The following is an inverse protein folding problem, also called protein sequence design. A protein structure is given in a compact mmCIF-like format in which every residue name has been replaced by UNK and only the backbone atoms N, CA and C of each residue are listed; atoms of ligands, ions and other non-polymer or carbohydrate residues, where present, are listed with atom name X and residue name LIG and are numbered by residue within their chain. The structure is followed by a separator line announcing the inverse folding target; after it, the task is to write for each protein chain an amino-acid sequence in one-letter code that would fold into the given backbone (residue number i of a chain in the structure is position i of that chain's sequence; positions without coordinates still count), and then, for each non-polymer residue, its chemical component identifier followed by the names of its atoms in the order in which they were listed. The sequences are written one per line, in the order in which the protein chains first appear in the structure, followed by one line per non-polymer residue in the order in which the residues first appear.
data_IF_954262604231
#
_entry.id   IF_954262604231
#
_cell.length_a   1.000
_cell.length_b   1.000
_cell.length_c   1.000
_cell.angle_alpha   90.00
_cell.angle_beta   90.00
_cell.angle_gamma   90.00
#
_symmetry.space_group_name_H-M   'P 1'
#
loop_
_entity.id
_entity.type
_entity.pdbx_description
1 polymer ?
#
# COMPACT_ATOMS: atom_id res chain seq x y z
N UNK A 1 10.00 52.62 -5.34
CA UNK A 1 10.64 52.01 -4.18
C UNK A 1 10.03 51.39 -2.85
N UNK A 2 8.58 51.60 -2.65
CA UNK A 2 7.65 51.26 -1.43
C UNK A 2 7.07 49.79 -2.40
N UNK A 3 6.33 49.88 -3.59
CA UNK A 3 5.57 48.39 -3.77
C UNK A 3 7.10 46.93 -4.07
N UNK A 4 8.13 47.77 -4.36
CA UNK A 4 9.26 46.79 -3.89
C UNK A 4 9.33 46.03 -2.79
N UNK A 5 9.09 46.79 -1.77
CA UNK A 5 9.18 46.34 -0.33
C UNK A 5 8.08 45.48 0.18
N UNK A 6 6.88 46.27 -0.76
CA UNK A 6 5.88 45.06 -0.14
C UNK A 6 5.65 43.39 -1.03
N UNK A 7 5.95 43.65 -2.31
CA UNK A 7 6.55 42.41 -2.92
C UNK A 7 7.16 41.47 -1.85
N UNK A 8 8.40 42.08 -1.51
CA UNK A 8 9.93 41.27 -0.83
C UNK A 8 8.72 40.40 0.59
N UNK A 9 7.64 41.83 1.36
CA UNK A 9 7.48 41.23 2.59
C UNK A 9 6.72 40.02 2.26
N UNK A 10 5.45 39.92 1.40
CA UNK A 10 4.93 39.10 0.74
C UNK A 10 5.40 38.05 0.72
N UNK A 11 6.42 37.83 -0.24
CA UNK A 11 7.39 36.73 -0.17
C UNK A 11 8.04 36.26 1.04
N UNK A 12 8.70 37.23 2.11
CA UNK A 12 8.99 36.46 3.40
C UNK A 12 7.95 35.80 4.30
N UNK A 13 6.86 36.98 4.03
CA UNK A 13 5.51 36.19 4.60
C UNK A 13 4.89 34.59 4.33
N UNK A 14 5.34 34.10 3.12
CA UNK A 14 5.10 33.15 2.56
C UNK A 14 6.12 32.02 2.83
N UNK A 15 7.34 32.08 3.50
CA UNK A 15 8.15 31.08 4.14
C UNK A 15 8.06 31.45 5.71
N UNK A 16 7.36 32.15 6.11
CA UNK A 16 7.03 31.75 8.18
C UNK A 16 6.28 30.61 8.08
N UNK A 17 6.82 29.46 8.75
CA UNK A 17 6.17 28.64 9.74
C UNK A 17 4.75 27.81 10.19
N UNK A 18 4.15 27.11 9.64
CA UNK A 18 3.81 26.15 10.57
C UNK A 18 4.78 25.28 10.53
N UNK A 19 5.45 24.45 11.65
CA UNK A 19 5.99 23.50 11.91
C UNK A 19 5.14 22.42 12.10
N UNK A 20 4.53 21.59 11.21
CA UNK A 20 4.03 20.21 11.14
C UNK A 20 5.20 19.84 9.86
N UNK A 21 5.63 18.84 10.82
CA UNK A 21 6.60 18.11 9.86
C UNK A 21 5.70 17.18 8.73
N UNK A 22 5.27 17.77 7.68
CA UNK A 22 4.50 17.15 6.44
C UNK A 22 5.50 16.80 5.88
N UNK A 23 5.88 15.43 5.58
CA UNK A 23 6.79 14.95 4.35
C UNK A 23 5.99 15.53 3.14
N UNK A 24 6.42 16.59 3.12
CA UNK A 24 6.04 17.50 1.13
C UNK A 24 7.40 16.92 0.59
N UNK A 25 6.49 15.19 -0.25
CA UNK A 25 7.60 15.24 -1.45
C UNK A 25 7.03 16.03 -2.49
N UNK A 26 8.59 16.74 -3.02
CA UNK A 26 7.97 17.20 -4.00
C UNK A 26 7.61 16.32 -5.48
N UNK A 27 6.75 16.53 -5.97
CA UNK A 27 5.69 15.59 -7.08
C UNK A 27 6.43 16.25 -8.27
N UNK A 28 7.39 15.99 -9.00
CA UNK A 28 7.88 16.67 -10.03
C UNK A 28 6.33 15.97 -10.66
N UNK A 29 6.10 17.00 -11.79
CA UNK A 29 5.15 17.27 -12.29
C UNK A 29 4.87 16.74 -13.96
N UNK A 30 5.51 15.28 -14.06
CA UNK A 30 4.99 14.90 -15.20
C UNK A 30 3.62 15.65 -16.10
N UNK A 31 4.00 15.97 -17.14
CA UNK A 31 2.79 16.07 -18.17
C UNK A 31 1.17 14.79 -17.65
N UNK A 32 0.46 15.25 -17.28
CA UNK A 32 -0.34 14.25 -16.97
C UNK A 32 -1.25 13.94 -17.77
N UNK A 33 -1.14 12.45 -18.47
CA UNK A 33 -1.73 11.96 -19.32
C UNK A 33 -3.45 11.91 -18.97
N UNK A 34 -3.98 11.96 -20.26
CA UNK A 34 -5.65 11.75 -20.54
C UNK A 34 -6.30 10.91 -19.26
N UNK A 35 -5.51 9.60 -19.55
CA UNK A 35 -5.92 8.63 -18.00
C UNK A 35 -5.60 9.19 -16.82
N UNK A 36 -4.67 9.85 -16.20
CA UNK A 36 -4.34 10.32 -15.65
C UNK A 36 -5.81 11.66 -14.95
N UNK A 37 -6.12 12.24 -15.85
CA UNK A 37 -6.84 13.40 -15.60
C UNK A 37 -8.53 12.92 -15.27
N UNK A 38 -8.47 11.38 -16.05
CA UNK A 38 -9.97 10.92 -16.05
C UNK A 38 -10.13 10.71 -14.50
N UNK A 39 -8.98 10.30 -13.77
CA UNK A 39 -8.44 9.62 -12.45
C UNK A 39 -9.17 10.33 -11.63
N UNK A 40 -8.04 11.77 -11.74
CA UNK A 40 -8.43 12.74 -10.34
C UNK A 40 -9.30 13.59 -10.76
N UNK A 41 -10.55 13.40 -11.65
CA UNK A 41 -11.19 14.25 -11.52
C UNK A 41 -12.58 13.32 -11.65
N UNK A 42 -12.30 12.14 -11.32
CA UNK A 42 -13.56 10.48 -10.88
C UNK A 42 -13.06 10.98 -9.08
N UNK A 43 -11.61 10.78 -8.77
CA UNK A 43 -11.36 11.10 -7.40
C UNK A 43 -12.27 12.28 -6.01
N UNK A 44 -11.64 13.38 -7.11
CA UNK A 44 -12.41 14.48 -6.61
C UNK A 44 -13.96 14.41 -6.54
N UNK A 45 -14.62 14.01 -7.23
CA UNK A 45 -16.31 13.92 -7.35
C UNK A 45 -16.38 12.45 -5.58
N UNK A 46 -15.74 11.71 -6.31
CA UNK A 46 -15.98 10.58 -4.81
C UNK A 46 -15.90 11.45 -3.39
N UNK A 47 -14.17 12.13 -3.26
CA UNK A 47 -14.03 12.65 -2.16
C UNK A 47 -14.81 14.55 -2.09
N UNK A 48 -15.35 15.14 -2.61
CA UNK A 48 -16.06 16.34 -2.89
C UNK A 48 -17.72 15.59 -2.76
N UNK A 49 -17.89 14.71 -2.86
CA UNK A 49 -19.39 13.95 -2.51
C UNK A 49 -19.31 13.14 -0.64
N UNK A 50 -18.33 12.50 -0.74
CA UNK A 50 -18.45 12.19 0.99
C UNK A 50 -17.84 13.26 2.37
N UNK A 51 -17.41 13.86 1.65
CA UNK A 51 -17.14 15.75 2.29
C UNK A 51 -18.25 16.42 2.68
N UNK A 52 -19.31 16.65 1.73
CA UNK A 52 -20.62 17.21 1.50
C UNK A 52 -21.51 16.16 2.48
N UNK A 53 -21.23 15.09 2.72
CA UNK A 53 -22.55 13.99 3.02
C UNK A 53 -22.18 13.81 5.00
N UNK A 54 -20.71 14.11 4.85
CA UNK A 54 -20.12 14.28 6.34
C UNK A 54 -20.64 15.25 7.12
N UNK A 55 -20.32 16.60 6.16
CA UNK A 55 -21.01 17.98 6.70
C UNK A 55 -22.57 17.67 7.21
N UNK A 56 -23.14 17.19 5.82
CA UNK A 56 -24.74 17.42 6.44
C UNK A 56 -25.25 16.80 7.23
N UNK A 57 -24.48 15.46 7.56
CA UNK A 57 -24.97 14.35 9.18
C UNK A 57 -24.54 15.07 10.18
N UNK A 58 -23.31 16.27 10.20
CA UNK A 58 -22.74 16.50 10.99
C UNK A 58 -23.64 17.67 11.77
N UNK A 59 -24.19 18.67 10.80
CA UNK A 59 -25.45 18.92 11.00
C UNK A 59 -26.67 19.18 11.24
N UNK A 60 -26.85 18.25 10.86
CA UNK A 60 -27.92 17.07 11.53
C UNK A 60 -27.69 16.49 12.76
N UNK A 61 -26.69 16.43 13.29
CA UNK A 61 -26.60 15.95 14.53
C UNK A 61 -26.13 16.63 15.71
N UNK A 62 -25.75 17.91 15.06
CA UNK A 62 -25.71 19.18 16.06
C UNK A 62 -27.08 19.92 16.29
N UNK A 63 -27.96 19.90 15.61
CA UNK A 63 -29.15 20.87 15.78
C UNK A 63 -29.61 20.63 17.43
N UNK A 64 -30.09 21.49 17.59
CA UNK A 64 -30.25 21.40 18.99
C UNK A 64 -32.05 21.00 19.77
N UNK A 65 -32.22 21.11 18.41
CA UNK A 65 -33.96 20.44 17.91
C UNK A 65 -34.00 19.49 17.28
N UNK A 66 -32.78 18.52 17.17
CA UNK A 66 -32.86 17.57 16.72
C UNK A 66 -33.35 15.79 17.89
N UNK A 67 -34.85 15.54 17.42
CA UNK A 67 -35.22 14.76 18.57
C UNK A 67 -33.83 13.41 19.09
N UNK A 68 -33.30 13.31 18.29
CA UNK A 68 -32.03 12.32 18.50
C UNK A 68 -31.26 13.20 19.18
N UNK A 69 -31.26 14.00 19.96
CA UNK A 69 -29.53 14.86 20.69
C UNK A 69 -28.55 13.84 21.45
N UNK A 70 -27.83 14.36 20.63
CA UNK A 70 -25.61 13.45 21.12
C UNK A 70 -25.88 13.26 22.65
N UNK A 71 -26.32 14.32 23.38
CA UNK A 71 -25.71 14.55 24.91
C UNK A 71 -26.86 13.52 25.22
N UNK A 72 -27.95 13.15 25.39
CA UNK A 72 -29.05 12.26 26.46
C UNK A 72 -29.10 10.83 25.43
N UNK A 73 -29.17 10.86 24.28
CA UNK A 73 -28.90 9.27 23.82
C UNK A 73 -27.30 9.11 22.98
N UNK A 74 -27.09 7.82 23.76
CA UNK A 74 -26.09 6.91 22.48
C UNK A 74 -26.24 6.87 21.11
N UNK A 75 -25.89 8.08 20.35
CA UNK A 75 -25.42 8.41 18.85
C UNK A 75 -25.57 6.77 18.78
N UNK A 76 -26.50 5.87 17.85
CA UNK A 76 -25.60 4.39 17.36
C UNK A 76 -24.21 4.55 16.62
N UNK A 77 -23.38 3.89 17.06
CA UNK A 77 -21.97 4.25 16.83
C UNK A 77 -22.05 3.80 15.20
N UNK A 78 -23.27 3.09 14.69
CA UNK A 78 -23.73 2.85 13.24
C UNK A 78 -23.60 4.06 12.74
N UNK A 79 -24.59 5.07 13.12
CA UNK A 79 -24.62 6.15 12.61
C UNK A 79 -23.57 7.40 12.50
N UNK A 80 -23.27 7.13 13.19
CA UNK A 80 -21.34 8.12 13.49
C UNK A 80 -20.77 7.38 12.32
N UNK A 81 -20.91 6.21 12.09
CA UNK A 81 -20.06 5.59 11.45
C UNK A 81 -20.50 5.46 10.11
N UNK A 82 -21.64 5.80 9.46
CA UNK A 82 -22.64 5.96 8.03
C UNK A 82 -22.06 7.66 7.71
N UNK A 83 -21.48 8.48 8.89
CA UNK A 83 -21.73 9.89 8.26
C UNK A 83 -20.79 10.35 7.19
N UNK A 84 -19.92 8.89 6.72
CA UNK A 84 -19.24 9.37 5.50
C UNK A 84 -19.81 8.06 4.57
N UNK A 85 -20.41 7.37 4.65
CA UNK A 85 -21.35 6.57 3.77
C UNK A 85 -22.35 6.64 3.51
N UNK A 86 -23.19 6.78 2.11
CA UNK A 86 -24.34 6.71 1.73
C UNK A 86 -24.16 5.81 0.35
N UNK A 87 -25.51 5.47 -0.23
CA UNK A 87 -25.81 5.05 -1.50
C UNK A 87 -24.98 5.16 -2.71
N UNK A 88 -24.60 6.58 -2.84
CA UNK A 88 -24.08 7.03 -3.80
C UNK A 88 -22.37 6.68 -3.86
N UNK A 89 -21.58 6.80 -2.90
CA UNK A 89 -20.47 6.62 -2.54
C UNK A 89 -20.23 5.61 -3.10
N UNK A 90 -20.36 4.29 -3.18
CA UNK A 90 -20.17 3.06 -3.80
C UNK A 90 -19.91 3.25 -5.49
N UNK A 91 -21.18 3.82 -5.78
CA UNK A 91 -21.25 3.85 -7.61
C UNK A 91 -19.65 4.52 -7.96
N UNK A 92 -19.39 5.86 -6.87
CA UNK A 92 -18.59 6.85 -7.36
C UNK A 92 -16.93 6.17 -6.98
N UNK A 93 -17.09 5.63 -6.11
CA UNK A 93 -15.37 4.67 -5.48
C UNK A 93 -15.40 3.38 -6.60
N UNK A 94 -16.71 3.07 -7.33
CA UNK A 94 -16.46 2.16 -8.86
C UNK A 94 -15.57 2.87 -9.84
N UNK A 95 -16.38 4.09 -10.02
CA UNK A 95 -15.77 4.52 -10.94
C UNK A 95 -14.49 5.08 -10.95
N UNK A 96 -13.99 5.64 -9.26
CA UNK A 96 -12.42 5.62 -9.30
C UNK A 96 -11.64 4.31 -9.64
N UNK A 97 -11.75 3.61 -8.74
CA UNK A 97 -11.40 2.67 -9.20
C UNK A 97 -11.42 1.78 -11.00
N UNK A 98 -12.00 2.04 -11.31
CA UNK A 98 -12.15 1.67 -12.97
C UNK A 98 -11.22 2.92 -13.61
N UNK A 99 -10.91 4.48 -13.36
CA UNK A 99 -10.12 5.21 -13.77
C UNK A 99 -8.47 4.62 -13.71
N UNK A 100 -7.92 4.27 -12.92
CA UNK A 100 -6.60 3.83 -12.15
C UNK A 100 -5.92 3.55 -13.23
N UNK A 101 -4.99 4.46 -13.61
CA UNK A 101 -4.28 4.55 -15.11
C UNK A 101 -3.40 2.59 -15.20
N UNK A 102 -3.21 2.36 -14.06
CA UNK A 102 -2.15 1.27 -14.15
C UNK A 102 -3.19 -0.11 -14.11
N UNK A 103 -4.73 -0.17 -14.14
CA UNK A 103 -5.64 -1.45 -13.93
C UNK A 103 -6.06 -1.02 -15.52
N UNK A 104 -5.57 0.08 -16.21
CA UNK A 104 -6.05 -0.09 -17.62
C UNK A 104 -4.73 -0.93 -18.58
N UNK A 105 -3.38 -0.94 -17.92
CA UNK A 105 -2.49 -1.33 -18.27
C UNK A 105 -2.76 -2.79 -18.36
N UNK A 106 -3.14 -3.38 -17.33
CA UNK A 106 -3.72 -4.85 -17.31
C UNK A 106 -4.26 -5.38 -18.22
N UNK A 107 -3.63 -6.50 -19.08
CA UNK A 107 -4.37 -6.86 -20.65
C UNK A 107 -5.01 -8.62 -20.04
N UNK A 108 -6.44 -8.89 -19.53
CA UNK A 108 -6.81 -9.97 -19.53
C UNK A 108 -6.43 -10.90 -20.73
N UNK A 109 -5.85 -12.11 -20.27
CA UNK A 109 -5.77 -12.96 -21.41
C UNK A 109 -6.49 -14.43 -21.39
N UNK A 110 -7.58 -14.08 -20.43
CA UNK A 110 -8.95 -15.13 -20.05
C UNK A 110 -9.91 -14.59 -19.05
N UNK A 111 -11.12 -15.03 -19.24
CA UNK A 111 -11.72 -15.00 -18.41
C UNK A 111 -11.79 -15.11 -16.88
N UNK A 112 -11.07 -16.06 -16.59
CA UNK A 112 -10.35 -15.74 -14.88
C UNK A 112 -8.83 -14.75 -14.65
N UNK A 113 -8.70 -13.90 -15.39
CA UNK A 113 -8.08 -12.90 -15.52
C UNK A 113 -8.83 -11.44 -15.27
N UNK A 114 -9.89 -11.74 -16.21
CA UNK A 114 -10.76 -10.54 -16.05
C UNK A 114 -11.76 -10.70 -14.23
N UNK A 115 -12.18 -11.68 -14.36
CA UNK A 115 -12.73 -11.83 -13.20
C UNK A 115 -11.48 -11.41 -11.40
N UNK A 116 -10.37 -11.60 -11.80
CA UNK A 116 -8.77 -10.75 -11.04
C UNK A 116 -9.07 -10.06 -11.15
N UNK A 117 -8.94 -8.92 -12.38
CA UNK A 117 -8.90 -7.70 -12.21
C UNK A 117 -10.02 -6.66 -11.80
N UNK A 118 -11.49 -7.46 -12.04
CA UNK A 118 -12.45 -7.07 -11.08
C UNK A 118 -12.42 -7.11 -9.44
N UNK A 119 -11.79 -7.86 -9.26
CA UNK A 119 -11.54 -8.29 -7.82
C UNK A 119 -10.65 -7.07 -6.94
N UNK A 120 -9.55 -6.87 -8.02
CA UNK A 120 -8.11 -5.68 -7.73
C UNK A 120 -9.44 -4.65 -7.83
N UNK A 121 -10.03 -4.19 -8.78
CA UNK A 121 -10.95 -2.99 -8.84
C UNK A 121 -11.83 -2.81 -7.60
N UNK A 122 -12.44 -3.73 -7.31
CA UNK A 122 -13.28 -3.90 -5.85
C UNK A 122 -12.72 -3.68 -4.62
N UNK A 123 -10.95 -4.12 -4.53
CA UNK A 123 -10.15 -3.79 -3.25
C UNK A 123 -9.85 -2.35 -3.18
N UNK A 124 -9.86 -2.02 -4.58
CA UNK A 124 -8.92 -0.13 -5.18
C UNK A 124 -10.48 0.60 -4.50
N UNK A 125 -11.46 0.11 -4.59
CA UNK A 125 -12.69 0.48 -4.23
C UNK A 125 -12.87 0.86 -3.27
N UNK A 126 -13.01 -0.25 -2.13
CA UNK A 126 -12.58 -0.23 -0.47
C UNK A 126 -11.38 0.62 0.10
N UNK A 127 -9.98 0.31 -0.63
CA UNK A 127 -9.26 1.26 -0.32
C UNK A 127 -9.69 3.04 -0.64
N UNK A 128 -10.09 3.40 -1.67
CA UNK A 128 -10.44 5.05 -1.91
C UNK A 128 -11.36 5.63 -0.78
N UNK A 129 -12.60 4.39 -0.68
CA UNK A 129 -13.15 4.86 0.78
C UNK A 129 -12.81 5.13 2.08
N UNK A 130 -12.05 4.31 1.79
CA UNK A 130 -11.00 3.82 3.78
C UNK A 130 -9.98 5.48 3.38
N UNK A 131 -9.52 5.24 2.70
CA UNK A 131 -8.07 5.87 2.55
C UNK A 131 -8.95 7.83 3.02
N UNK A 132 -9.84 7.96 1.54
CA UNK A 132 -10.79 9.38 2.15
C UNK A 132 -11.59 9.78 3.72
N UNK A 133 -11.76 8.48 4.13
CA UNK A 133 -12.47 9.04 5.18
C UNK A 133 -11.16 9.25 6.62
N UNK A 134 -9.87 8.43 6.39
CA UNK A 134 -8.87 8.65 7.53
C UNK A 134 -8.50 9.86 7.55
N UNK A 135 -8.41 10.79 5.91
CA UNK A 135 -7.26 11.97 5.90
C UNK A 135 -8.62 12.89 5.54
N UNK A 136 -9.55 12.62 5.92
CA UNK A 136 -10.90 13.82 5.32
C UNK A 136 -11.08 15.21 5.85
N UNK A 137 -10.03 15.31 7.38
CA UNK A 137 -10.25 16.15 8.10
C UNK A 137 -8.39 17.46 7.98
N UNK A 138 -7.63 16.42 7.56
CA UNK A 138 -6.15 16.59 7.72
C UNK A 138 -5.82 17.39 6.26
N UNK A 139 -6.04 16.62 5.05
CA UNK A 139 -5.12 16.41 3.99
C UNK A 139 -6.44 16.89 2.42
N UNK A 140 -5.49 17.81 1.52
CA UNK A 140 -6.31 18.38 0.82
C UNK A 140 -6.43 16.67 -0.63
N UNK A 141 -7.35 16.73 -1.04
CA UNK A 141 -8.04 15.92 -1.81
C UNK A 141 -6.96 15.78 -3.06
N UNK A 142 -6.23 16.36 -3.81
CA UNK A 142 -5.12 15.97 -4.70
C UNK A 142 -4.02 14.94 -4.10
N UNK A 143 -3.66 15.22 -2.51
CA UNK A 143 -2.74 14.63 -1.87
C UNK A 143 -3.43 13.21 -1.54
N UNK A 144 -4.02 13.38 -1.18
CA UNK A 144 -5.02 11.66 -1.18
C UNK A 144 -5.04 10.79 -2.10
N UNK A 145 -5.49 11.62 -3.45
CA UNK A 145 -5.64 11.06 -4.50
C UNK A 145 -4.27 10.27 -4.80
N UNK A 146 -3.17 11.08 -4.88
CA UNK A 146 -1.64 10.35 -5.13
C UNK A 146 -1.40 9.50 -4.22
N UNK A 147 -1.31 9.69 -3.19
CA UNK A 147 -0.95 8.20 -2.12
C UNK A 147 -1.74 6.95 -2.50
N UNK A 148 -3.51 6.90 -2.81
CA UNK A 148 -4.00 6.39 -3.08
C UNK A 148 -3.40 5.65 -4.58
N UNK A 149 -2.86 6.58 -5.56
CA UNK A 149 -2.09 6.00 -6.84
C UNK A 149 -1.17 5.03 -6.55
N UNK A 150 0.20 5.89 -5.70
CA UNK A 150 1.15 4.94 -5.12
C UNK A 150 0.91 3.81 -4.66
N UNK A 151 -0.20 3.86 -3.61
CA UNK A 151 -0.51 2.46 -2.54
C UNK A 151 -0.94 1.29 -3.91
N UNK A 152 -1.41 1.81 -4.83
CA UNK A 152 -1.54 0.37 -5.62
C UNK A 152 -0.82 0.59 -6.47
N UNK A 153 0.13 1.28 -7.15
CA UNK A 153 1.35 0.77 -7.74
C UNK A 153 2.03 0.35 -6.93
N UNK A 154 2.48 0.52 -6.07
CA UNK A 154 3.18 -0.51 -4.44
C UNK A 154 3.25 -1.89 -4.73
N UNK A 155 1.65 -2.08 -4.39
CA UNK A 155 0.83 -3.39 -4.72
C UNK A 155 1.08 -4.28 -5.78
N UNK A 156 0.71 -3.34 -7.10
CA UNK A 156 -0.08 -4.42 -8.10
C UNK A 156 1.01 -4.12 -9.30
N UNK A 157 1.83 -2.95 -9.35
CA UNK A 157 2.73 -3.04 -10.62
C UNK A 157 3.69 -3.96 -10.88
N UNK A 158 4.31 -4.33 -9.94
CA UNK A 158 5.55 -6.01 -10.40
C UNK A 158 4.74 -6.88 -10.65
N UNK A 159 3.79 -7.02 -10.08
CA UNK A 159 2.63 -8.29 -10.50
C UNK A 159 2.42 -8.40 -11.66
N UNK A 160 1.54 -6.90 -12.28
CA UNK A 160 1.41 -6.76 -14.01
C UNK A 160 2.29 -6.11 -14.77
N UNK A 161 3.57 -6.07 -14.22
CA UNK A 161 5.04 -6.29 -15.09
C UNK A 161 5.41 -6.99 -15.79
N UNK A 162 4.88 -8.18 -14.58
CA UNK A 162 5.55 -9.66 -14.56
C UNK A 162 4.60 -10.56 -15.79
N UNK A 163 3.43 -9.88 -15.38
CA UNK A 163 2.30 -10.41 -16.34
C UNK A 163 2.41 -9.67 -17.67
N UNK A 164 3.02 -8.79 -18.00
CA UNK A 164 3.23 -8.29 -19.67
C UNK A 164 4.46 -9.29 -20.00
N UNK A 165 5.09 -9.65 -19.37
CA UNK A 165 6.41 -10.56 -19.65
C UNK A 165 6.08 -12.20 -19.58
N UNK A 166 4.59 -12.47 -19.59
CA UNK A 166 4.15 -13.95 -19.75
C UNK A 166 3.69 -14.77 -17.94
N UNK A 167 3.80 -13.58 -17.28
CA UNK A 167 3.87 -14.53 -15.86
C UNK A 167 1.86 -14.58 -16.27
N UNK A 168 1.92 -16.21 -15.34
CA UNK A 168 0.38 -16.41 -15.23
C UNK A 168 0.28 -15.93 -13.27
N UNK A 169 -0.62 -14.80 -13.70
CA UNK A 169 -1.38 -14.32 -12.55
C UNK A 169 -1.78 -15.42 -11.41
N UNK A 170 -2.49 -16.15 -12.02
CA UNK A 170 -3.89 -17.02 -11.46
C UNK A 170 -2.80 -18.32 -10.46
N UNK A 171 -1.81 -18.85 -11.40
CA UNK A 171 -1.00 -19.69 -11.31
C UNK A 171 -0.20 -19.39 -9.87
N UNK A 172 0.57 -17.58 -10.23
CA UNK A 172 1.25 -17.01 -9.21
C UNK A 172 0.34 -16.95 -8.02
N UNK A 173 -0.47 -16.33 -7.88
CA UNK A 173 -1.45 -16.00 -6.63
C UNK A 173 -1.76 -17.31 -6.00
N UNK A 174 -2.29 -18.39 -6.41
CA UNK A 174 -2.10 -20.00 -5.73
C UNK A 174 -1.13 -20.33 -5.26
N UNK A 175 0.02 -20.14 -5.69
CA UNK A 175 1.32 -20.64 -4.94
C UNK A 175 1.43 -19.71 -3.97
N UNK A 176 1.15 -18.37 -3.86
CA UNK A 176 1.16 -17.38 -2.66
C UNK A 176 0.35 -17.89 -1.45
N UNK A 177 -1.10 -18.66 -2.06
CA UNK A 177 -1.71 -18.98 -0.86
C UNK A 177 -1.44 -20.25 -0.22
N UNK A 178 -0.93 -21.20 -1.74
CA UNK A 178 -0.35 -22.28 -0.56
C UNK A 178 0.50 -22.10 0.88
N UNK A 179 1.90 -21.08 0.25
CA UNK A 179 2.53 -20.49 1.11
C UNK A 179 1.70 -20.05 2.45
N UNK A 180 0.90 -19.27 2.15
CA UNK A 180 0.44 -18.33 3.50
C UNK A 180 -0.40 -19.03 3.78
N UNK A 181 -1.60 -19.44 3.58
CA UNK A 181 -2.48 -20.14 4.07
C UNK A 181 -2.58 -21.04 5.07
N UNK A 182 -1.53 -22.03 5.21
CA UNK A 182 -0.76 -22.46 6.30
C UNK A 182 -0.34 -21.59 7.28
N UNK A 183 0.23 -20.43 7.20
CA UNK A 183 0.93 -19.79 8.23
C UNK A 183 0.55 -18.53 8.50
N UNK A 184 -1.08 -18.02 8.32
CA UNK A 184 -2.44 -17.18 8.33
C UNK A 184 -2.64 -17.44 9.86
N UNK A 185 -1.92 -17.76 10.67
CA UNK A 185 -1.61 -16.69 12.50
C UNK A 185 -2.12 -15.51 12.05
N UNK A 186 -3.23 -14.44 12.69
CA UNK A 186 -3.88 -13.53 12.27
C UNK A 186 -2.21 -12.43 13.79
N UNK A 187 -2.10 -13.42 14.50
CA UNK A 187 -1.20 -12.85 15.43
C UNK A 187 0.46 -12.40 15.18
N UNK A 188 0.67 -13.13 13.74
CA UNK A 188 2.01 -12.24 12.84
C UNK A 188 1.93 -11.06 12.21
N UNK A 189 0.46 -10.95 11.62
CA UNK A 189 -0.12 -9.53 11.42
C UNK A 189 -0.26 -8.64 12.51
N UNK A 190 -0.47 -8.97 13.37
CA UNK A 190 0.08 -8.02 14.70
C UNK A 190 1.05 -7.12 14.75
N UNK A 191 2.40 -8.46 14.44
CA UNK A 191 3.72 -7.87 14.74
C UNK A 191 3.95 -7.09 13.33
N UNK A 192 4.00 -7.91 11.92
CA UNK A 192 4.26 -6.97 10.84
C UNK A 192 3.47 -5.41 11.02
N UNK A 193 1.87 -4.99 11.62
CA UNK A 193 1.90 -4.19 12.49
C UNK A 193 2.38 -2.83 13.12
N UNK A 194 2.78 -3.66 14.51
CA UNK A 194 3.32 -3.35 15.16
C UNK A 194 5.10 -2.60 14.56
N UNK A 195 5.22 -3.51 14.07
CA UNK A 195 6.86 -3.11 13.53
C UNK A 195 6.66 -1.81 12.40
N UNK A 196 5.74 -1.83 11.62
CA UNK A 196 5.64 -0.75 10.30
C UNK A 196 5.17 0.28 11.73
N UNK A 197 4.18 0.49 12.63
CA UNK A 197 3.99 1.44 13.05
C UNK A 197 4.71 2.26 13.40
N UNK A 198 5.54 1.18 14.52
CA UNK A 198 7.16 1.69 15.07
C UNK A 198 7.93 2.47 14.23
N UNK A 199 7.85 2.05 13.09
CA UNK A 199 8.78 2.54 11.83
C UNK A 199 8.30 3.82 11.45
N UNK A 200 6.52 3.93 11.02
CA UNK A 200 6.28 4.96 10.52
C UNK A 200 6.66 6.21 11.45
N UNK A 201 6.18 5.86 12.92
CA UNK A 201 6.96 6.88 14.23
C UNK A 201 7.87 7.10 13.81
N UNK A 202 9.22 6.31 14.02
CA UNK A 202 9.92 6.49 13.77
C UNK A 202 10.41 7.57 12.70
N UNK A 203 9.99 7.81 11.46
CA UNK A 203 10.23 8.38 10.58
C UNK A 203 10.05 9.81 11.00
N UNK A 204 8.59 9.85 11.67
CA UNK A 204 8.18 11.27 12.24
C UNK A 204 8.86 11.57 13.52
N UNK A 205 9.85 10.97 14.45
CA UNK A 205 10.41 11.49 15.25
C UNK A 205 12.52 11.15 15.13
N UNK A 206 12.28 11.86 14.36
CA UNK A 206 13.83 13.24 13.97
C UNK A 206 14.64 12.04 13.77
N UNK A 207 14.72 10.92 13.50
CA UNK A 207 16.02 10.09 13.56
C UNK A 207 16.20 9.31 12.09
N UNK A 208 15.05 9.07 11.55
CA UNK A 208 15.18 8.63 10.24
C UNK A 208 15.31 10.17 9.23
N UNK A 209 16.48 10.79 9.03
CA UNK A 209 16.37 12.03 8.78
C UNK A 209 16.99 11.61 7.04
N UNK A 210 15.94 12.12 6.42
CA UNK A 210 15.28 11.71 4.99
C UNK A 210 16.18 12.54 4.46
N UNK A 211 17.83 13.05 4.79
CA UNK A 211 18.74 13.48 4.04
C UNK A 211 19.12 13.34 2.26
N UNK A 212 19.03 12.42 2.20
CA UNK A 212 18.76 11.67 1.01
C UNK A 212 17.53 10.94 0.39
N UNK A 213 17.43 11.47 -1.01
CA UNK A 213 16.14 11.14 -2.04
C UNK A 213 16.07 9.39 -2.29
N UNK A 214 16.86 8.94 -1.82
CA UNK A 214 16.51 7.50 -1.91
C UNK A 214 16.20 6.73 -0.59
N UNK A 215 16.19 7.15 0.74
CA UNK A 215 15.74 7.31 1.92
C UNK A 215 14.44 7.66 2.28
N UNK A 216 13.83 8.54 1.16
CA UNK A 216 12.18 9.49 1.06
C UNK A 216 11.54 8.20 0.41
N UNK A 217 12.11 7.31 -0.54
CA UNK A 217 11.22 6.33 -1.26
C UNK A 217 11.35 5.21 -0.07
N UNK A 218 11.76 4.74 0.83
CA UNK A 218 11.90 4.14 1.72
C UNK A 218 10.45 3.90 2.80
N UNK A 219 10.50 5.93 3.40
CA UNK A 219 9.95 5.95 4.20
C UNK A 219 8.19 6.08 3.46
N UNK A 220 8.23 6.47 2.39
CA UNK A 220 7.18 6.48 1.36
C UNK A 220 6.50 4.87 1.01
N UNK A 221 7.53 3.75 0.90
CA UNK A 221 6.94 2.33 0.31
C UNK A 221 6.34 1.80 1.92
N UNK A 222 7.01 2.49 3.32
CA UNK A 222 6.64 2.12 4.42
C UNK A 222 5.08 2.68 5.08
N UNK A 223 5.14 3.79 4.73
CA UNK A 223 3.96 4.69 4.24
C UNK A 223 2.83 3.72 3.66
N UNK A 224 2.93 3.29 2.61
CA UNK A 224 1.91 3.01 1.19
C UNK A 224 1.86 1.53 1.92
N UNK A 225 2.76 0.68 2.44
CA UNK A 225 2.37 -0.98 3.00
C UNK A 225 1.58 -0.69 4.11
N UNK A 226 1.70 0.11 4.87
CA UNK A 226 0.98 0.42 6.14
C UNK A 226 -0.95 0.39 6.07
N UNK A 227 -1.15 1.40 4.69
CA UNK A 227 -2.44 1.68 4.61
C UNK A 227 -3.44 0.32 3.69
N UNK A 228 -2.99 -0.46 3.09
CA UNK A 228 -3.39 -1.73 2.87
C UNK A 228 -3.65 -2.25 3.90
N UNK A 229 -3.23 -2.30 4.75
CA UNK A 229 -2.82 -3.19 6.37
C UNK A 229 -3.89 -2.91 6.80
N UNK A 230 -4.73 -1.67 6.93
CA UNK A 230 -5.67 -1.38 7.57
C UNK A 230 -6.81 -2.61 7.04
N UNK A 231 -7.21 -2.36 5.82
CA UNK A 231 -7.62 -2.85 5.06
C UNK A 231 -7.62 -4.49 4.82
N UNK A 232 -6.61 -4.98 4.91
CA UNK A 232 -6.31 -6.88 4.99
C UNK A 232 -6.08 -7.09 6.46
N UNK A 233 -5.79 -6.37 7.30
CA UNK A 233 -4.95 -6.96 8.41
C UNK A 233 -5.14 -6.56 9.60
N UNK A 234 -5.83 -5.15 9.44
CA UNK A 234 -6.47 -4.00 10.76
C UNK A 234 -8.23 -4.23 11.09
N UNK A 235 -8.94 -5.91 10.99
CA UNK A 235 -10.09 -6.08 11.70
C UNK A 235 -10.71 -5.17 12.68
N UNK A 236 -9.77 -4.08 13.36
CA UNK A 236 -10.03 -3.86 14.73
C UNK A 236 -10.27 -1.94 14.22
N UNK A 237 -9.89 -1.47 12.87
CA UNK A 237 -9.82 -0.40 12.60
C UNK A 237 -10.48 -0.05 11.31
N UNK A 238 -10.91 -0.95 10.75
CA UNK A 238 -12.07 -0.73 9.49
C UNK A 238 -13.17 0.05 10.00
N UNK A 239 -13.22 1.41 9.47
CA UNK A 239 -14.48 2.50 9.59
C UNK A 239 -15.66 1.48 9.29
N UNK A 240 -16.73 1.40 10.22
CA UNK A 240 -17.47 0.73 10.92
C UNK A 240 -18.52 0.33 10.18
N UNK A 241 -18.48 1.55 8.79
CA UNK A 241 -19.20 1.68 7.65
C UNK A 241 -18.69 0.62 6.49
N UNK A 242 -17.23 0.56 6.69
CA UNK A 242 -17.10 -0.73 5.59
C UNK A 242 -17.41 -1.93 6.04
N UNK A 243 -17.33 -2.49 7.06
CA UNK A 243 -18.23 -3.41 7.74
C UNK A 243 -19.30 -3.71 7.13
N UNK A 244 -20.41 -2.58 7.12
CA UNK A 244 -21.66 -2.46 6.76
C UNK A 244 -21.75 -2.58 5.52
N UNK A 245 -21.09 -2.03 4.55
CA UNK A 245 -21.09 -2.42 2.88
C UNK A 245 -20.51 -3.62 2.83
N UNK A 246 -19.77 -4.55 3.49
CA UNK A 246 -19.15 -5.90 3.35
C UNK A 246 -20.83 -7.04 4.11
N UNK A 247 -21.19 -6.32 4.89
CA UNK A 247 -22.16 -7.07 5.70
C UNK A 247 -23.86 -7.58 4.45
N UNK A 248 -23.80 -6.30 4.11
CA UNK A 248 -25.17 -6.06 2.62
C UNK A 248 -24.52 -6.96 1.72
N UNK A 249 -23.33 -6.59 1.10
CA UNK A 249 -22.52 -6.80 -0.06
C UNK A 249 -22.73 -8.66 0.01
N UNK A 250 -22.56 -9.14 1.05
CA UNK A 250 -22.22 -10.86 1.32
C UNK A 250 -23.39 -11.38 2.26
N UNK A 251 -24.43 -10.50 2.59
CA UNK A 251 -25.51 -11.24 3.05
C UNK A 251 -25.14 -11.81 4.49
N UNK A 252 -24.35 -11.23 5.01
CA UNK A 252 -23.50 -11.13 6.65
C UNK A 252 -24.52 -11.45 7.47
N UNK A 253 -25.53 -11.00 7.43
CA UNK A 253 -26.45 -11.09 9.27
C UNK A 253 -26.09 -10.85 10.52
N UNK A 254 -24.72 -9.59 10.03
CA UNK A 254 -24.83 -9.46 11.15
C UNK A 254 -26.16 -8.19 12.21
N UNK A 255 -26.26 -8.88 13.39
CA UNK A 255 -27.14 -8.28 13.94
C UNK A 255 -26.62 -6.96 14.81
N UNK A 256 -26.47 -5.51 14.07
CA UNK A 256 -25.94 -4.17 14.07
C UNK A 256 -26.61 -3.68 15.35
N UNK A 257 -28.36 -3.91 16.20
CA UNK A 257 -28.41 -3.90 16.88
C UNK A 257 -28.02 -4.08 18.07
N UNK A 258 -27.00 -5.29 18.25
CA UNK A 258 -26.87 -5.97 19.34
C UNK A 258 -25.18 -5.47 19.35
N UNK A 259 -24.58 -4.57 18.66
CA UNK A 259 -23.15 -4.09 18.68
C UNK A 259 -23.60 -3.17 19.78
N UNK A 260 -23.34 -2.93 20.96
CA UNK A 260 -23.47 -2.32 21.97
C UNK A 260 -22.24 -1.46 22.23
N UNK A 261 -20.69 -1.69 21.84
CA UNK A 261 -19.64 -1.17 22.38
C UNK A 261 -18.90 -1.54 20.72
N UNK A 262 -17.39 -0.86 21.01
CA UNK A 262 -16.21 -0.65 19.90
C UNK A 262 -15.69 -2.32 20.55
N UNK A 263 -15.90 -2.94 21.52
CA UNK A 263 -15.08 -4.53 22.01
C UNK A 263 -15.98 -5.39 21.15
N UNK A 264 -17.22 -5.28 21.22
CA UNK A 264 -18.50 -6.13 20.70
C UNK A 264 -18.50 -6.06 19.19
N UNK A 265 -18.41 -4.52 18.65
CA UNK A 265 -18.07 -4.66 17.25
C UNK A 265 -17.02 -5.06 17.16
N UNK A 266 -15.82 -4.68 17.07
CA UNK A 266 -14.69 -5.75 16.81
C UNK A 266 -14.87 -7.19 16.81
N UNK A 267 -14.81 -7.75 17.98
CA UNK A 267 -15.00 -9.07 18.00
C UNK A 267 -16.66 -9.98 16.64
N UNK A 268 -17.56 -9.41 16.81
CA UNK A 268 -18.79 -9.42 15.87
C UNK A 268 -17.66 -9.18 14.26
N UNK A 269 -17.29 -8.27 14.26
CA UNK A 269 -16.54 -8.03 12.59
C UNK A 269 -15.78 -8.75 12.42
N UNK A 270 -14.80 -9.41 12.99
CA UNK A 270 -14.02 -10.56 13.13
C UNK A 270 -14.05 -11.25 13.08
N UNK A 271 -15.51 -11.85 13.92
CA UNK A 271 -16.14 -13.20 13.25
C UNK A 271 -17.12 -13.45 11.44
N UNK A 272 -17.01 -12.22 11.42
CA UNK A 272 -17.68 -11.85 10.36
C UNK A 272 -16.74 -11.80 8.82
N UNK A 273 -15.52 -10.97 8.88
CA UNK A 273 -14.27 -11.26 7.80
C UNK A 273 -13.81 -12.52 8.31
N UNK A 274 -13.29 -13.49 9.39
CA UNK A 274 -12.71 -14.58 8.81
C UNK A 274 -14.43 -15.36 8.39
N UNK A 275 -15.08 -15.56 8.69
CA UNK A 275 -16.54 -16.33 7.85
C UNK A 275 -16.58 -16.17 6.43
N UNK A 276 -16.36 -15.37 6.34
CA UNK A 276 -16.53 -14.54 4.40
C UNK A 276 -15.41 -14.23 3.92
N UNK A 277 -14.04 -14.57 4.41
CA UNK A 277 -12.19 -14.26 4.14
C UNK A 277 -12.02 -14.58 2.37
N UNK A 278 -12.47 -16.01 2.34
CA UNK A 278 -12.61 -16.27 0.51
C UNK A 278 -13.63 -15.27 -0.30
N UNK A 279 -15.08 -15.04 0.41
CA UNK A 279 -15.86 -13.83 -0.71
C UNK A 279 -15.28 -13.01 -0.73
N UNK A 280 -14.62 -12.40 0.14
CA UNK A 280 -14.01 -11.05 0.27
C UNK A 280 -12.59 -11.02 -0.57
N UNK A 281 -11.83 -11.98 -0.49
CA UNK A 281 -11.00 -11.88 -1.40
C UNK A 281 -10.75 -13.64 -1.96
N UNK A 282 -11.42 -13.63 -2.85
CA UNK A 282 -11.27 -14.52 -3.76
C UNK A 282 -10.07 -14.85 -4.78
N UNK A 283 -9.12 -14.05 -5.01
CA UNK A 283 -8.15 -14.31 -5.48
C UNK A 283 -7.53 -13.80 -4.43
N UNK A 284 -7.05 -13.95 -3.51
CA UNK A 284 -6.53 -13.83 -2.70
C UNK A 284 -4.67 -12.74 -2.08
N UNK A 285 -5.54 -11.68 -2.23
CA UNK A 285 -4.53 -10.28 -2.63
C UNK A 285 -3.92 -10.36 -1.52
N UNK A 286 -4.61 -10.26 -0.37
CA UNK A 286 -4.10 -10.54 0.90
C UNK A 286 -2.58 -11.31 0.89
N UNK A 287 -2.53 -12.38 0.35
CA UNK A 287 -1.26 -13.62 0.26
C UNK A 287 -0.23 -12.73 -0.21
N UNK A 288 -0.65 -11.58 -1.71
CA UNK A 288 0.00 -10.87 -2.44
C UNK A 288 0.42 -9.78 -1.77
N UNK A 289 -0.35 -8.96 -0.82
CA UNK A 289 0.24 -7.78 0.34
C UNK A 289 1.18 -8.46 1.36
N UNK A 290 0.99 -9.70 1.74
CA UNK A 290 2.07 -10.38 2.57
C UNK A 290 3.54 -10.71 2.03
N UNK A 291 3.37 -11.12 1.04
CA UNK A 291 4.64 -11.12 -0.49
C UNK A 291 5.47 -10.15 -0.34
N UNK A 292 4.78 -8.93 -0.16
CA UNK A 292 5.16 -7.42 -0.56
C UNK A 292 5.67 -6.95 0.37
N UNK A 293 5.14 -6.78 1.56
CA UNK A 293 5.58 -6.31 2.94
C UNK A 293 6.36 -7.29 3.24
N UNK A 294 7.07 -8.59 3.56
CA UNK A 294 8.17 -8.96 4.40
C UNK A 294 9.00 -9.34 3.77
N UNK A 295 9.38 -8.72 2.82
CA UNK A 295 10.64 -8.42 2.35
C UNK A 295 11.20 -7.10 2.55
N UNK A 296 9.93 -5.70 2.56
CA UNK A 296 10.31 -4.45 2.73
C UNK A 296 11.20 -4.40 4.11
N UNK A 297 9.80 -4.89 5.51
CA UNK A 297 9.73 -4.97 6.94
C UNK A 297 11.47 -5.82 7.11
N UNK A 298 11.84 -6.71 6.43
CA UNK A 298 12.78 -7.57 6.49
C UNK A 298 14.51 -7.01 6.61
N UNK A 299 14.23 -5.93 5.44
CA UNK A 299 15.59 -4.75 5.49
C UNK A 299 15.41 -3.67 5.56
N UNK A 300 14.18 -2.94 5.53
CA UNK A 300 14.11 -1.46 6.55
C UNK A 300 14.85 -1.55 7.90
N UNK A 301 15.32 -2.43 8.68
CA UNK A 301 16.23 -2.24 9.76
C UNK A 301 17.48 -1.84 9.66
N UNK A 302 18.27 -2.12 7.98
CA UNK A 302 19.76 -2.04 7.61
C UNK A 302 20.14 -1.08 6.71
N UNK A 303 18.71 -0.13 6.09
CA UNK A 303 18.97 0.78 5.60
C UNK A 303 19.50 1.75 5.89
N UNK A 304 19.37 1.68 7.27
CA UNK A 304 19.68 3.24 8.18
C UNK A 304 20.98 3.21 8.18
N UNK A 305 21.57 1.83 8.51
CA UNK A 305 23.29 1.69 8.58
C UNK A 305 24.32 1.98 7.35
N UNK A 306 23.23 2.20 6.14
CA UNK A 306 24.03 2.79 5.27
C UNK A 306 24.16 4.00 5.01
N UNK A 307 23.59 5.21 5.79
CA UNK A 307 23.57 6.69 5.78
C UNK A 307 25.05 7.05 5.16
N UNK A 308 26.29 6.79 5.66
CA UNK A 308 27.39 7.86 4.92
C UNK A 308 28.14 6.94 4.26
N UNK A 309 27.58 5.45 3.33
CA UNK A 309 28.38 5.14 2.10
C UNK A 309 29.63 4.64 2.93
N UNK A 310 29.95 4.73 4.29
CA UNK A 310 31.43 3.96 4.72
C UNK A 310 31.51 2.68 3.97
N UNK A 311 32.64 2.50 3.24
CA UNK A 311 33.26 1.28 2.44
C UNK A 311 32.86 -0.10 2.71
N UNK A 312 33.50 0.19 4.51
CA UNK A 312 33.60 -1.27 4.86
C UNK A 312 32.08 -1.43 5.51
N UNK A 313 31.54 -0.49 6.02
CA UNK A 313 30.34 -1.03 6.73
C UNK A 313 29.49 -1.04 5.40
N UNK A 314 28.94 -0.45 4.35
CA UNK A 314 28.47 -0.80 3.28
C UNK A 314 28.86 -2.23 2.76
N UNK A 315 30.30 -2.56 2.32
CA UNK A 315 30.38 -4.01 1.89
C UNK A 315 29.63 -4.74 2.73
N UNK A 316 30.17 -4.76 3.96
CA UNK A 316 29.69 -5.69 5.30
C UNK A 316 28.19 -6.03 5.11
N UNK A 317 27.56 -4.67 5.03
CA UNK A 317 25.86 -4.98 5.64
C UNK A 317 25.47 -5.44 4.44
N UNK A 318 25.87 -5.08 3.21
CA UNK A 318 24.61 -5.27 1.75
C UNK A 318 25.78 -7.09 1.68
N UNK A 319 26.60 -7.43 2.40
CA UNK A 319 26.87 -8.75 2.21
C UNK A 319 26.02 -9.73 2.88
N UNK A 320 25.91 -9.22 4.24
CA UNK A 320 25.10 -9.87 5.44
C UNK A 320 23.89 -9.99 5.40
N UNK A 321 23.37 -8.94 4.47
CA UNK A 321 22.24 -8.92 3.77
C UNK A 321 21.56 -8.69 2.11
N UNK A 322 21.86 -9.52 1.70
CA UNK A 322 22.17 -9.32 0.06
C UNK A 322 20.43 -9.23 -0.57
N UNK A 323 19.70 -9.15 0.48
CA UNK A 323 18.08 -9.02 -0.46
C UNK A 323 17.63 -7.40 -0.26
N UNK A 324 18.45 -6.89 0.39
CA UNK A 324 18.47 -5.27 0.22
C UNK A 324 18.83 -4.84 -1.14
N UNK A 325 19.68 -5.19 -1.94
CA UNK A 325 20.23 -5.39 -2.97
C UNK A 325 18.85 -5.34 -4.18
N UNK A 326 18.00 -6.07 -3.83
CA UNK A 326 16.42 -6.59 -4.90
C UNK A 326 15.37 -4.87 -4.59
N UNK A 327 15.89 -3.84 -4.00
CA UNK A 327 15.51 -2.48 -3.56
C UNK A 327 16.34 -1.31 -4.23
N UNK A 328 16.89 -1.82 -5.22
CA UNK A 328 17.87 -0.28 -5.49
C UNK A 328 17.65 1.04 -5.23
N UNK A 329 16.54 1.00 -5.64
CA UNK A 329 15.68 2.66 -5.03
C UNK A 329 15.57 3.37 -3.79
N UNK A 330 15.86 2.17 -2.87
CA UNK A 330 16.16 3.20 -1.44
C UNK A 330 17.95 2.82 -1.09
N UNK A 331 18.60 2.86 -2.47
CA UNK A 331 20.37 2.39 -1.71
C UNK A 331 20.98 3.63 -2.82
N UNK A 332 22.02 4.49 -1.96
CA UNK A 332 22.68 5.51 -2.98
C UNK A 332 23.77 4.61 -4.36
N UNK A 333 23.89 5.64 -5.02
CA UNK A 333 24.78 5.20 -6.46
C UNK A 333 25.51 4.11 -5.88
N UNK A 334 26.42 4.41 -4.99
CA UNK A 334 27.67 3.65 -4.95
C UNK A 334 26.83 2.16 -3.68
N UNK A 335 26.34 1.96 -3.26
CA UNK A 335 25.66 1.12 -2.25
C UNK A 335 25.14 0.26 -3.98
N UNK A 336 24.42 0.59 -4.83
CA UNK A 336 23.59 0.08 -5.87
C UNK A 336 25.31 -0.48 -6.81
N UNK A 337 26.12 0.39 -6.92
CA UNK A 337 27.26 -0.58 -7.20
C UNK A 337 27.47 -1.49 -6.63
N UNK A 338 28.31 -1.52 -5.43
CA UNK A 338 28.52 -3.02 -4.71
C UNK A 338 27.70 -3.92 -4.79
N UNK A 339 26.22 -3.45 -4.79
CA UNK A 339 24.95 -4.25 -4.91
C UNK A 339 25.53 -5.60 -6.14
N UNK A 340 25.98 -4.80 -7.63
CA UNK A 340 26.46 -5.46 -8.70
C UNK A 340 27.29 -6.33 -8.17
N UNK A 341 28.64 -5.31 -7.54
CA UNK A 341 30.01 -6.34 -7.70
C UNK A 341 29.65 -7.98 -6.44
N UNK A 342 29.15 -7.39 -5.68
CA UNK A 342 28.25 -8.73 -4.80
C UNK A 342 27.91 -9.74 -5.63
N UNK A 343 26.82 -9.67 -6.22
CA UNK A 343 26.06 -10.11 -7.53
C UNK A 343 26.95 -11.03 -8.15
N UNK A 344 28.06 -10.23 -9.12
CA UNK A 344 28.59 -10.55 -9.84
C UNK A 344 30.21 -11.75 -9.89
N UNK A 345 30.23 -11.31 -8.19
CA UNK A 345 31.57 -12.04 -7.58
C UNK A 345 31.02 -12.85 -6.76
N UNK A 346 29.67 -13.18 -6.58
CA UNK A 346 29.04 -14.17 -5.86
C UNK A 346 29.38 -13.80 -4.24
N UNK A 347 29.86 -13.64 -3.31
CA UNK A 347 30.40 -13.24 -2.47
C UNK A 347 29.67 -12.81 -1.38
N UNK A 348 28.34 -13.03 -1.63
CA UNK A 348 27.00 -12.57 -0.62
C UNK A 348 26.80 -14.84 -0.09
N UNK A 349 25.79 -14.67 0.36
CA UNK A 349 25.24 -16.20 0.63
C UNK A 349 23.81 -16.20 -0.26
N UNK A 350 24.27 -16.75 -1.05
CA UNK A 350 22.95 -17.15 -1.87
C UNK A 350 21.66 -17.69 -1.20
N UNK A 351 22.10 -18.23 0.01
CA UNK A 351 20.43 -19.33 0.67
C UNK A 351 19.69 -18.14 0.64
N UNK A 352 20.13 -16.63 1.63
CA UNK A 352 19.57 -15.47 1.40
C UNK A 352 18.25 -15.27 0.41
N UNK A 353 18.77 -15.16 -0.83
CA UNK A 353 18.13 -15.06 -1.78
C UNK A 353 17.45 -15.92 -2.54
N UNK A 354 17.82 -17.26 -2.18
CA UNK A 354 16.71 -18.41 -2.67
C UNK A 354 15.54 -18.41 -1.27
N UNK A 355 15.71 -18.21 -0.45
CA UNK A 355 14.97 -18.49 0.77
C UNK A 355 13.52 -17.44 0.66
N UNK A 356 14.20 -15.64 -0.15
CA UNK A 356 13.38 -14.46 -0.51
C UNK A 356 12.44 -14.81 -1.63
N UNK A 357 13.05 -15.59 -2.67
CA UNK A 357 12.55 -16.30 -3.93
C UNK A 357 11.37 -17.39 -3.39
N UNK A 358 12.01 -18.09 -3.15
CA UNK A 358 10.93 -19.51 -2.22
C UNK A 358 9.72 -18.28 -1.70
N UNK A 359 9.90 -17.32 -0.21
CA UNK A 359 9.12 -16.83 0.20
C UNK A 359 7.56 -15.98 -0.89
N UNK A 360 8.18 -15.30 -1.56
CA UNK A 360 7.37 -14.31 -2.87
C UNK A 360 7.00 -14.78 -4.16
N UNK A 361 8.12 -15.75 -4.40
CA UNK A 361 7.62 -16.64 -5.48
C UNK A 361 7.86 -15.47 -7.06
N UNK A 362 8.03 -14.20 -6.38
CA UNK A 362 8.30 -13.28 -7.67
C UNK A 362 9.62 -12.76 -7.19
N UNK A 363 10.65 -12.21 -7.99
CA UNK A 363 11.66 -11.31 -7.35
C UNK A 363 11.97 -10.08 -8.39
N UNK A 364 11.07 -9.04 -7.91
CA UNK A 364 11.75 -7.84 -9.12
C UNK A 364 12.66 -7.10 -8.56
N UNK A 365 13.88 -6.49 -9.57
CA UNK A 365 14.32 -5.43 -9.03
C UNK A 365 13.53 -4.16 -9.10
N UNK A 366 13.15 -3.40 -7.91
CA UNK A 366 12.00 -2.51 -7.98
C UNK A 366 10.97 -2.87 -8.44
N UNK A 367 10.36 -1.96 -9.41
CA UNK A 367 9.37 -2.57 -10.03
C UNK A 367 9.23 -3.34 -11.36
N UNK A 368 10.24 -3.45 -11.71
CA UNK A 368 11.05 -4.69 -12.97
C UNK A 368 11.10 -6.25 -12.62
N UNK A 369 10.17 -7.15 -13.23
CA UNK A 369 9.95 -8.48 -13.34
C UNK A 369 11.86 -9.00 -13.30
N UNK A 370 12.27 -9.74 -12.68
CA UNK A 370 13.53 -10.17 -12.65
C UNK A 370 13.25 -11.75 -12.86
N UNK A 371 12.89 -12.77 -11.98
CA UNK A 371 12.82 -14.25 -11.89
C UNK A 371 11.77 -14.17 -10.49
N UNK A 372 11.13 -15.29 -11.92
CA UNK A 372 10.13 -16.37 -10.38
C UNK A 372 10.11 -17.88 -10.53
N UNK A 373 9.38 -18.17 -9.48
CA UNK A 373 9.05 -19.76 -8.95
C UNK A 373 8.12 -20.01 -9.90
N UNK A 374 7.82 -21.39 -10.91
CA UNK A 374 6.62 -21.94 -11.46
C UNK A 374 5.90 -22.41 -10.55
N UNK A 375 4.96 -22.83 -10.47
CA UNK A 375 4.24 -24.23 -9.95
C UNK A 375 4.71 -25.37 -9.83
N UNK A 376 5.74 -25.80 -9.90
CA UNK A 376 6.49 -26.98 -10.10
C UNK A 376 8.30 -26.39 -9.20
N UNK A 377 8.50 -25.28 -8.85
CA UNK A 377 9.42 -24.96 -8.20
C UNK A 377 10.88 -24.52 -8.87
N UNK A 378 10.17 -24.74 -10.69
CA UNK A 378 11.57 -24.18 -11.63
C UNK A 378 11.52 -23.26 -11.78
N UNK A 379 13.06 -22.79 -11.74
CA UNK A 379 12.92 -21.22 -11.91
C UNK A 379 13.20 -20.71 -13.28
N UNK A 380 11.95 -19.32 -13.41
CA UNK A 380 11.77 -19.00 -14.61
C UNK A 380 12.59 -17.35 -14.40
N UNK A 381 13.10 -17.22 -16.07
CA UNK A 381 13.41 -15.96 -15.89
C UNK A 381 13.18 -15.25 -16.84
N UNK A 382 12.82 -13.50 -16.64
CA UNK A 382 12.19 -12.77 -17.33
C UNK A 382 13.70 -11.90 -18.39
N UNK A 383 12.98 -11.75 -19.26
CA UNK A 383 14.27 -10.89 -20.43
C UNK A 383 14.37 -9.68 -19.56
N UNK A 384 15.56 -9.19 -19.24
CA UNK A 384 16.14 -7.89 -18.90
C UNK A 384 17.15 -7.06 -18.91
N UNK A 385 17.16 -6.19 -18.73
CA UNK A 385 18.90 -5.19 -19.36
C UNK A 385 19.06 -4.72 -17.83
N UNK A 386 18.84 -4.76 -17.22
CA UNK A 386 19.09 -4.59 -15.73
C UNK A 386 20.08 -4.98 -15.35
N UNK A 387 21.28 -4.35 -15.09
CA UNK A 387 22.53 -4.99 -14.66
C UNK A 387 22.27 -5.84 -13.49
N UNK A 388 22.21 -5.80 -11.95
CA UNK A 388 21.39 -6.38 -11.03
C UNK A 388 20.43 -7.69 -11.15
N UNK A 389 19.83 -7.10 -11.98
CA UNK A 389 19.39 -8.77 -12.50
C UNK A 389 19.67 -9.63 -13.48
N UNK A 390 20.86 -8.92 -14.38
CA UNK A 390 21.50 -10.15 -15.01
C UNK A 390 22.29 -10.83 -14.45
N UNK A 391 23.44 -9.84 -13.86
CA UNK A 391 24.00 -10.31 -12.16
C UNK A 391 23.52 -11.78 -11.25
N UNK A 392 21.89 -11.67 -11.12
CA UNK A 392 21.43 -12.62 -10.41
C UNK A 392 20.76 -13.69 -10.63
N UNK A 393 20.17 -13.21 -11.99
CA UNK A 393 19.94 -14.32 -13.15
C UNK A 393 20.82 -15.68 -13.50
N UNK A 394 22.16 -15.18 -13.62
CA UNK A 394 23.41 -16.04 -13.79
C UNK A 394 23.22 -16.70 -12.82
N UNK A 395 23.54 -16.40 -11.34
CA UNK A 395 24.16 -17.06 -10.69
C UNK A 395 22.99 -17.86 -9.96
N UNK A 396 21.23 -17.74 -9.84
CA UNK A 396 20.29 -18.45 -9.65
C UNK A 396 20.28 -19.49 -10.55
N UNK A 397 20.81 -19.41 -11.94
CA UNK A 397 20.46 -20.31 -12.48
C UNK A 397 21.93 -21.55 -12.55
N UNK A 398 22.81 -21.31 -11.51
CA UNK A 398 24.15 -22.30 -11.64
C UNK A 398 23.84 -23.29 -10.23
N UNK A 399 22.61 -22.07 -8.87
CA UNK A 399 22.76 -22.99 -8.01
C UNK A 399 21.37 -23.69 -7.66
N UNK A 400 20.17 -23.48 -8.67
CA UNK A 400 18.92 -24.13 -8.65
C UNK A 400 19.09 -25.38 -9.85
N UNK A 401 20.38 -25.60 -10.78
CA UNK A 401 20.40 -26.38 -11.85
C UNK A 401 21.21 -27.51 -10.42
#
# INVERSE_FOLDING_TARGET
MIRLFLLALLLLNLQAKEDVLTIMIQIDNPKESQDTQEFFKAFKALHTYMQKSSVKIDDDIDDPNNPNNPDTAYLPALTWAMRHYTDASIPLAKAVAKQVPLFKEFKPKNAREELFLAHVRDMAMFNALDLIVVDLLEKKETFIAREFLHINAWLYAPLFNAHKLGLDVIAYLKQLHRLFSKNTDLRRINNIRDFNRARIYEADRKNIVPHKPFRKHLAQDMHEAHIPMQIFAHHADYSYWVALVLDNLFDGGIAWDRVSDTCVFRRTFWDFMDKNAQRIDPEHLFDLYTARVIPLERNAPFYDLLRNDDPKILKDTLKAHPTMCLSPKYLSVKSQQTCQQLFQAKTYNSKDIQEQLHLVRLVSIDESPCVYLNSSDKLQLFKTTNPLCLALQTNLQKDLQ
#
